data_IF_590480880827
#
_entry.id   IF_590480880827
#
_cell.length_a   1.000
_cell.length_b   1.000
_cell.length_c   1.000
_cell.angle_alpha   90.00
_cell.angle_beta   90.00
_cell.angle_gamma   90.00
#
_symmetry.space_group_name_H-M   'P 1'
#
loop_
_entity.id
_entity.type
_entity.pdbx_description
1 polymer ?
#
# COMPACT_ATOMS: atom_id res chain seq x y z
N UNK A 1 -4.10 10.48 -17.78
CA UNK A 1 -5.07 10.10 -16.73
C UNK A 1 -4.59 9.33 -15.30
N UNK A 2 -5.38 9.79 -14.24
CA UNK A 2 -5.27 9.23 -12.82
C UNK A 2 -4.85 7.35 -12.98
N UNK A 3 -3.70 6.98 -12.52
CA UNK A 3 -4.13 5.29 -12.70
C UNK A 3 -4.82 5.13 -11.24
N UNK A 4 -6.15 4.86 -11.36
CA UNK A 4 -6.40 4.18 -10.30
C UNK A 4 -5.79 2.92 -9.91
N UNK A 5 -5.46 2.95 -8.71
CA UNK A 5 -5.06 1.31 -8.45
C UNK A 5 -6.26 0.22 -8.55
N UNK A 6 -5.62 -0.97 -8.91
CA UNK A 6 -6.58 -1.93 -9.71
C UNK A 6 -7.36 -2.05 -7.84
N UNK A 7 -8.56 -2.52 -8.00
CA UNK A 7 -9.74 -2.87 -6.91
C UNK A 7 -9.64 -4.57 -6.79
N UNK A 8 -9.34 -5.35 -5.91
CA UNK A 8 -8.66 -6.61 -5.64
C UNK A 8 -9.24 -7.27 -4.78
N UNK A 9 -10.18 -8.41 -4.98
CA UNK A 9 -10.79 -9.60 -3.73
C UNK A 9 -9.18 -10.39 -3.25
N UNK A 10 -9.13 -10.37 -2.06
CA UNK A 10 -8.00 -11.78 -1.53
C UNK A 10 -9.14 -13.11 -0.94
N UNK A 11 -8.13 -13.91 -1.62
CA UNK A 11 -9.25 -14.98 -1.47
C UNK A 11 -8.45 -15.50 -0.05
N UNK A 12 -9.01 -16.49 0.70
CA UNK A 12 -8.84 -16.96 1.88
C UNK A 12 -7.50 -17.45 1.78
N UNK A 13 -7.06 -18.29 0.69
CA UNK A 13 -6.06 -19.51 0.18
C UNK A 13 -4.45 -18.25 0.12
N UNK A 14 -5.00 -16.71 -0.16
CA UNK A 14 -3.73 -15.61 0.00
C UNK A 14 -3.40 -14.62 1.11
N UNK A 15 -4.52 -14.80 1.70
CA UNK A 15 -4.29 -14.62 3.14
C UNK A 15 -4.46 -15.68 4.80
N UNK A 16 -3.83 -16.56 4.40
CA UNK A 16 -3.84 -17.70 5.26
C UNK A 16 -2.33 -17.64 5.23
N UNK A 17 -0.95 -17.85 4.20
CA UNK A 17 -0.05 -17.54 4.70
C UNK A 17 0.53 -15.97 5.37
N UNK A 18 1.44 -16.46 6.44
CA UNK A 18 1.33 -14.99 6.94
C UNK A 18 2.49 -13.71 6.36
N UNK A 19 3.35 -14.08 5.33
CA UNK A 19 3.94 -13.31 4.42
C UNK A 19 3.40 -12.95 3.43
N UNK A 20 2.68 -13.62 2.70
CA UNK A 20 2.23 -13.22 1.69
C UNK A 20 1.06 -12.17 2.06
N UNK A 21 0.24 -12.53 3.11
CA UNK A 21 -0.49 -11.57 3.98
C UNK A 21 -0.57 -10.24 4.18
N UNK A 22 1.09 -10.12 4.94
CA UNK A 22 1.20 -9.11 5.21
C UNK A 22 1.91 -8.05 4.08
N UNK A 23 2.36 -8.67 3.06
CA UNK A 23 2.37 -7.91 2.07
C UNK A 23 1.52 -7.09 1.52
N UNK A 24 0.31 -7.96 0.90
CA UNK A 24 -1.01 -7.61 0.29
C UNK A 24 -1.58 -5.99 1.36
N UNK A 25 -1.52 -6.63 2.22
CA UNK A 25 -1.98 -5.59 3.67
C UNK A 25 -1.24 -4.03 3.24
N UNK A 26 -0.62 -4.66 3.39
CA UNK A 26 1.19 -3.30 3.51
C UNK A 26 0.76 -2.81 1.85
N UNK A 27 0.35 -3.17 0.55
CA UNK A 27 0.30 -3.23 -0.22
C UNK A 27 -1.22 -2.11 -0.89
N UNK A 28 -2.16 -2.61 0.12
CA UNK A 28 -3.17 -1.93 0.15
C UNK A 28 -3.33 -0.64 1.14
N UNK A 29 -2.41 -0.87 1.98
CA UNK A 29 -2.52 0.42 2.93
C UNK A 29 -1.78 1.44 3.01
N UNK A 30 -0.49 0.99 1.90
CA UNK A 30 -0.18 2.47 0.79
C UNK A 30 -0.80 2.85 -0.05
N UNK A 31 -1.36 2.30 -0.44
CA UNK A 31 -2.81 2.87 -1.34
C UNK A 31 -2.62 2.56 -3.43
N UNK A 32 -1.50 1.07 -3.16
CA UNK A 32 -1.37 0.68 -4.70
C UNK A 32 -2.32 -0.34 -4.96
N UNK A 33 -3.38 -0.98 -3.92
CA UNK A 33 -4.53 -1.60 -4.28
C UNK A 33 -5.58 -1.02 -3.45
N UNK A 34 -6.56 -1.43 -4.12
CA UNK A 34 -8.20 -1.50 -3.21
C UNK A 34 -8.69 -2.67 -3.00
N UNK A 35 -7.92 -3.07 -1.36
CA UNK A 35 -8.48 -4.41 -1.05
C UNK A 35 -9.91 -4.49 -0.87
N UNK A 36 -10.23 -5.71 -1.16
CA UNK A 36 -11.46 -6.40 -0.93
C UNK A 36 -11.89 -7.63 -0.58
N UNK A 37 -12.35 -7.92 1.11
CA UNK A 37 -12.51 -9.40 1.69
C UNK A 37 -13.85 -9.24 2.25
N UNK A 38 -14.74 -10.12 2.79
CA UNK A 38 -15.50 -10.74 3.35
C UNK A 38 -15.42 -11.70 4.50
N UNK A 39 -16.33 -11.44 5.45
CA UNK A 39 -16.25 -11.97 6.82
C UNK A 39 -16.61 -13.79 6.31
N UNK A 40 -16.84 -13.94 5.60
CA UNK A 40 -16.71 -15.45 5.34
C UNK A 40 -15.65 -16.24 4.51
N UNK A 41 -14.78 -15.16 3.78
CA UNK A 41 -13.38 -15.17 3.33
C UNK A 41 -12.52 -15.07 4.55
N UNK A 42 -12.68 -14.30 5.42
CA UNK A 42 -11.91 -14.30 6.78
C UNK A 42 -12.26 -15.47 7.76
N UNK A 43 -13.42 -16.24 7.49
CA UNK A 43 -13.81 -17.05 8.59
C UNK A 43 -12.67 -18.40 7.90
N UNK A 44 -13.11 -18.18 6.59
CA UNK A 44 -12.14 -19.46 6.01
C UNK A 44 -10.38 -19.50 6.14
N UNK A 45 -9.76 -18.60 6.22
CA UNK A 45 -8.49 -18.76 6.25
C UNK A 45 -8.33 -18.73 8.02
N UNK A 46 -8.89 -18.43 8.48
CA UNK A 46 -8.78 -18.44 9.97
C UNK A 46 -9.00 -19.78 11.05
N UNK A 47 -9.78 -20.28 10.33
CA UNK A 47 -10.50 -21.93 10.41
C UNK A 47 -9.88 -22.77 9.93
N UNK A 48 -9.04 -22.81 8.79
CA UNK A 48 -7.99 -23.80 8.10
C UNK A 48 -6.79 -23.36 8.64
N UNK A 49 -5.93 -22.47 9.24
CA UNK A 49 -4.90 -22.13 9.78
C UNK A 49 -5.37 -22.67 11.28
N UNK A 50 -6.54 -22.03 12.06
CA UNK A 50 -6.26 -22.83 13.30
C UNK A 50 -6.18 -24.20 13.40
N UNK A 51 -6.88 -25.01 12.29
CA UNK A 51 -6.96 -26.34 11.88
C UNK A 51 -5.54 -27.39 12.07
N UNK A 52 -4.50 -26.24 11.17
CA UNK A 52 -3.20 -26.99 10.80
C UNK A 52 -2.66 -26.49 11.37
N UNK A 53 -2.51 -24.96 13.03
CA UNK A 53 -1.80 -25.19 13.46
C UNK A 53 -1.70 -25.37 15.12
N UNK A 54 -1.30 -26.23 15.27
CA UNK A 54 -1.83 -27.38 17.04
C UNK A 54 -1.26 -25.97 17.82
N UNK A 55 -1.89 -25.28 18.90
CA UNK A 55 -1.50 -24.48 19.77
C UNK A 55 -1.78 -22.89 19.28
N UNK A 56 -2.36 -22.51 18.00
CA UNK A 56 -2.79 -21.23 17.82
C UNK A 56 -4.42 -20.76 18.11
N UNK A 57 -4.48 -20.23 18.67
CA UNK A 57 -5.77 -19.62 19.52
C UNK A 57 -6.43 -18.79 18.46
N UNK A 58 -7.98 -19.54 18.14
CA UNK A 58 -8.62 -18.55 17.34
C UNK A 58 -9.33 -17.49 17.17
N UNK A 59 -8.66 -16.83 18.96
CA UNK A 59 -8.98 -15.30 19.73
C UNK A 59 -8.09 -14.43 19.05
N UNK A 60 -6.31 -15.41 18.78
CA UNK A 60 -5.39 -14.68 18.28
C UNK A 60 -5.30 -14.41 16.78
N UNK A 61 -6.14 -14.89 16.08
CA UNK A 61 -6.92 -15.04 14.73
C UNK A 61 -8.03 -14.14 14.37
N UNK A 62 -8.95 -13.82 14.96
CA UNK A 62 -9.77 -13.39 15.26
C UNK A 62 -9.07 -11.18 15.73
N UNK A 63 -8.39 -10.99 16.85
CA UNK A 63 -7.46 -10.11 16.71
C UNK A 63 -6.87 -9.07 15.50
N UNK A 64 -6.61 -10.68 14.95
CA UNK A 64 -5.51 -10.33 13.45
C UNK A 64 -6.76 -10.08 12.54
N UNK A 65 -7.60 -10.47 11.89
CA UNK A 65 -8.67 -9.90 11.65
C UNK A 65 -9.65 -8.49 11.77
N UNK A 66 -9.76 -8.13 12.81
CA UNK A 66 -9.63 -6.68 13.34
C UNK A 66 -9.05 -5.70 13.41
N UNK A 67 -7.65 -6.21 13.46
CA UNK A 67 -6.44 -5.51 12.92
C UNK A 67 -6.35 -5.19 11.53
N UNK A 68 -6.61 -5.84 10.90
CA UNK A 68 -6.81 -5.65 9.01
C UNK A 68 -8.05 -4.87 8.93
N UNK A 69 -8.97 -5.00 9.06
CA UNK A 69 -10.96 -4.61 9.08
C UNK A 69 -10.56 -2.72 9.89
N UNK A 70 -9.88 -2.53 10.96
CA UNK A 70 -9.36 -1.52 11.69
C UNK A 70 -8.40 -0.30 10.26
N UNK A 71 -7.70 -1.09 9.78
CA UNK A 71 -6.60 -0.91 9.19
C UNK A 71 -6.88 -0.34 7.55
N UNK A 72 -8.06 -0.90 7.23
CA UNK A 72 -8.57 -1.18 5.86
C UNK A 72 -10.32 -1.48 6.01
N UNK A 73 -10.69 -0.01 6.34
CA UNK A 73 -12.42 -0.58 6.44
C UNK A 73 -12.61 -0.82 5.57
N UNK A 74 -12.60 0.25 4.28
CA UNK A 74 -12.92 -0.24 2.81
C UNK A 74 -12.79 -1.49 2.55
N UNK A 75 -11.99 -2.12 2.77
CA UNK A 75 -12.06 -3.45 2.41
C UNK A 75 -13.11 -4.17 2.58
N UNK A 76 -13.47 -4.19 3.97
CA UNK A 76 -14.93 -5.09 3.87
C UNK A 76 -15.81 -4.95 3.64
N UNK A 77 -16.78 -6.04 2.61
CA UNK A 77 -17.61 -6.77 1.32
C UNK A 77 -18.81 -6.41 2.12
N UNK A 78 -19.89 -5.85 2.20
CA UNK A 78 -21.12 -6.51 2.54
C UNK A 78 -21.96 -6.84 1.77
N UNK A 79 -23.34 -7.06 2.06
CA UNK A 79 -24.36 -7.69 0.95
C UNK A 79 -24.17 -8.50 -0.22
N UNK A 80 -22.87 -9.31 -0.28
CA UNK A 80 -22.56 -10.21 -1.37
C UNK A 80 -23.23 -11.43 -0.99
N UNK A 81 -23.83 -12.14 0.23
CA UNK A 81 -24.47 -13.48 0.58
C UNK A 81 -25.63 -13.36 -0.82
N UNK A 82 -26.67 -12.55 -0.73
CA UNK A 82 -27.72 -12.86 -1.61
C UNK A 82 -27.35 -13.68 -3.61
N UNK A 83 -26.21 -13.42 -3.70
CA UNK A 83 -25.91 -13.47 -5.54
C UNK A 83 -24.91 -14.97 -5.26
N UNK A 84 -24.74 -15.08 -4.22
CA UNK A 84 -23.82 -16.60 -4.13
C UNK A 84 -24.83 -17.82 -4.99
N UNK A 85 -25.99 -17.75 -4.84
CA UNK A 85 -26.82 -19.31 -5.43
C UNK A 85 -26.63 -18.99 -6.67
N UNK A 86 -26.72 -17.60 -7.43
CA UNK A 86 -27.15 -17.38 -8.80
C UNK A 86 -25.93 -17.22 -9.47
N UNK A 87 -24.70 -17.60 -8.93
CA UNK A 87 -23.45 -17.60 -9.67
C UNK A 87 -22.89 -19.39 -9.55
N UNK A 88 -22.52 -19.10 -10.65
CA UNK A 88 -21.92 -20.68 -11.32
C UNK A 88 -20.56 -21.07 -11.17
N UNK A 89 -19.63 -21.47 -10.38
CA UNK A 89 -17.92 -21.74 -10.24
C UNK A 89 -17.89 -23.39 -10.47
N UNK A 90 -17.20 -24.10 -10.54
CA UNK A 90 -16.46 -25.22 -10.65
C UNK A 90 -16.60 -25.58 -9.55
N UNK A 91 -15.85 -24.86 -8.18
CA UNK A 91 -16.24 -25.41 -6.90
C UNK A 91 -17.49 -24.45 -6.24
N UNK A 92 -18.85 -25.01 -5.64
CA UNK A 92 -20.08 -24.24 -5.40
C UNK A 92 -19.42 -23.17 -3.89
N UNK A 93 -18.11 -23.67 -3.29
CA UNK A 93 -17.49 -23.03 -1.96
C UNK A 93 -16.99 -21.94 -2.63
N UNK A 94 -16.34 -21.55 -3.94
CA UNK A 94 -15.76 -20.58 -4.14
C UNK A 94 -16.62 -19.34 -4.61
N UNK A 95 -18.02 -19.41 -5.09
CA UNK A 95 -18.75 -18.59 -5.15
C UNK A 95 -18.83 -17.62 -4.15
N UNK A 96 -18.93 -17.49 -3.10
CA UNK A 96 -18.73 -16.46 -2.26
C UNK A 96 -17.49 -15.64 -2.28
N UNK A 97 -16.46 -15.95 -3.26
CA UNK A 97 -15.45 -14.75 -3.53
C UNK A 97 -15.59 -14.22 -4.71
N UNK A 98 -16.56 -14.85 -5.75
CA UNK A 98 -16.64 -14.11 -6.82
C UNK A 98 -18.28 -13.68 -6.59
N UNK A 99 -18.77 -13.71 -5.39
CA UNK A 99 -19.97 -12.49 -5.36
C UNK A 99 -19.50 -11.31 -4.62
N UNK A 100 -18.11 -11.50 -3.42
CA UNK A 100 -17.18 -10.67 -3.09
C UNK A 100 -16.38 -9.66 -3.92
N UNK A 101 -16.24 -10.08 -5.05
CA UNK A 101 -15.70 -9.48 -6.15
C UNK A 101 -16.54 -8.50 -7.10
N UNK A 102 -17.99 -9.16 -7.15
CA UNK A 102 -18.80 -8.69 -8.11
C UNK A 102 -19.46 -6.87 -6.39
N UNK A 103 -19.98 -7.37 -5.61
CA UNK A 103 -20.15 -6.84 -4.76
C UNK A 103 -19.02 -5.38 -4.18
N UNK A 104 -18.15 -6.01 -4.33
CA UNK A 104 -16.86 -5.13 -4.04
C UNK A 104 -16.58 -4.37 -5.61
N UNK A 105 -17.03 -4.18 -6.33
CA UNK A 105 -16.59 -3.70 -7.79
C UNK A 105 -15.28 -4.23 -8.04
N UNK A 106 -14.77 -5.61 -7.87
CA UNK A 106 -13.48 -5.62 -8.01
C UNK A 106 -13.09 -5.94 -9.35
N UNK A 107 -12.54 -5.67 -10.04
CA UNK A 107 -12.16 -6.17 -11.27
C UNK A 107 -11.05 -7.62 -11.39
N UNK A 108 -10.29 -7.54 -10.30
CA UNK A 108 -9.34 -8.91 -10.11
C UNK A 108 -9.65 -9.84 -8.75
N UNK A 109 -9.64 -11.23 -8.86
CA UNK A 109 -9.82 -12.37 -7.99
C UNK A 109 -8.08 -12.88 -7.44
N UNK A 110 -7.36 -12.48 -6.51
CA UNK A 110 -6.19 -12.46 -6.14
C UNK A 110 -6.14 -14.13 -5.63
N UNK A 111 -5.99 -14.94 -5.94
CA UNK A 111 -6.10 -16.58 -5.80
C UNK A 111 -5.14 -17.44 -5.86
N UNK A 112 -4.44 -18.85 -5.05
CA UNK A 112 -3.67 -19.69 -5.92
C UNK A 112 -4.36 -20.50 -6.85
N UNK A 113 -5.52 -20.30 -6.91
CA UNK A 113 -6.92 -21.75 -7.23
C UNK A 113 -7.32 -21.17 -8.62
N UNK A 114 -6.08 -20.95 -8.97
CA UNK A 114 -6.70 -20.59 -10.69
C UNK A 114 -7.95 -21.32 -11.50
N UNK A 115 -7.81 -22.53 -11.54
CA UNK A 115 -8.61 -23.10 -11.97
C UNK A 115 -9.57 -23.36 -11.37
N UNK A 116 -10.25 -22.93 -10.19
CA UNK A 116 -11.78 -22.80 -9.79
C UNK A 116 -12.66 -21.60 -10.28
N UNK A 117 -11.55 -20.89 -10.58
CA UNK A 117 -11.96 -19.15 -11.54
C UNK A 117 -11.82 -19.21 -12.52
N UNK A 118 -12.70 -20.05 -13.44
CA UNK A 118 -12.58 -20.23 -15.18
C UNK A 118 -12.99 -19.06 -15.88
N UNK A 119 -11.67 -18.32 -16.80
CA UNK A 119 -12.43 -17.22 -17.30
C UNK A 119 -13.62 -16.87 -18.16
N UNK A 120 -13.94 -18.34 -18.35
CA UNK A 120 -15.83 -18.35 -18.86
C UNK A 120 -16.66 -18.04 -17.91
N UNK A 121 -16.49 -18.15 -16.72
CA UNK A 121 -17.63 -17.56 -15.40
C UNK A 121 -17.05 -16.27 -14.68
N UNK A 122 -15.87 -15.52 -14.77
CA UNK A 122 -15.77 -14.29 -14.23
C UNK A 122 -16.19 -13.30 -15.66
N UNK A 123 -15.57 -13.36 -16.51
CA UNK A 123 -15.63 -12.21 -17.80
C UNK A 123 -17.29 -11.66 -17.83
N UNK A 124 -17.98 -12.43 -17.82
CA UNK A 124 -19.77 -11.76 -17.49
C UNK A 124 -19.76 -10.58 -16.77
N UNK A 125 -18.82 -10.74 -15.35
CA UNK A 125 -19.31 -10.25 -14.62
C UNK A 125 -17.49 -8.72 -14.16
N UNK A 126 -16.87 -8.44 -15.54
CA UNK A 126 -15.70 -7.63 -15.39
C UNK A 126 -14.63 -8.44 -14.59
N UNK A 127 -14.73 -9.59 -13.99
CA UNK A 127 -13.74 -9.89 -12.92
C UNK A 127 -12.44 -10.76 -13.48
N UNK A 128 -11.60 -10.86 -13.65
CA UNK A 128 -10.25 -11.84 -14.03
C UNK A 128 -9.62 -12.50 -12.54
N UNK A 129 -9.15 -13.90 -12.35
CA UNK A 129 -8.66 -14.28 -11.46
C UNK A 129 -6.91 -14.15 -11.97
N UNK A 130 -5.65 -13.94 -11.08
CA UNK A 130 -4.54 -13.76 -11.21
C UNK A 130 -4.12 -14.67 -10.03
N UNK A 131 -2.63 -15.35 -10.10
CA UNK A 131 -1.77 -15.57 -9.04
C UNK A 131 -1.10 -14.51 -7.73
N UNK A 132 -1.44 -14.54 -6.79
CA UNK A 132 -0.79 -13.18 -6.05
C UNK A 132 1.41 -13.07 -6.83
N UNK A 133 1.89 -14.05 -7.05
CA UNK A 133 3.08 -13.77 -8.23
C UNK A 133 3.02 -12.78 -8.70
N UNK A 134 1.64 -12.60 -9.71
CA UNK A 134 1.40 -12.46 -11.12
C UNK A 134 0.75 -10.86 -11.04
N UNK A 135 0.14 -11.13 -9.72
CA UNK A 135 -0.65 -9.68 -9.29
C UNK A 135 0.58 -8.87 -8.85
N UNK A 136 1.54 -9.22 -7.12
CA UNK A 136 2.72 -8.66 -7.23
C UNK A 136 3.41 -8.02 -8.07
N UNK A 137 3.82 -9.05 -9.13
CA UNK A 137 4.58 -8.79 -10.26
C UNK A 137 3.67 -7.43 -11.22
N UNK A 138 3.10 -7.79 -11.51
CA UNK A 138 2.34 -6.22 -12.27
C UNK A 138 1.86 -5.19 -11.84
N UNK A 139 1.85 -5.38 -10.53
CA UNK A 139 1.89 -4.23 -9.58
C UNK A 139 3.77 -3.53 -9.33
N UNK A 140 4.83 -4.35 -9.17
CA UNK A 140 6.06 -3.56 -9.60
C UNK A 140 6.10 -3.10 -10.99
N UNK A 141 5.42 -3.97 -12.05
CA UNK A 141 5.35 -3.13 -13.60
C UNK A 141 4.97 -1.48 -13.29
N UNK A 142 4.09 -1.34 -12.72
CA UNK A 142 3.07 -0.46 -12.72
C UNK A 142 3.46 1.01 -11.91
N UNK A 143 4.45 -0.21 -10.52
CA UNK A 143 4.69 0.93 -9.39
C UNK A 143 6.05 0.79 -8.34
N UNK A 144 6.87 0.49 -9.47
CA UNK A 144 8.02 -0.37 -9.02
C UNK A 144 8.61 0.26 -7.42
N UNK A 145 8.92 1.50 -7.49
CA UNK A 145 9.53 2.65 -6.31
C UNK A 145 8.48 2.04 -5.19
N UNK A 146 7.09 2.45 -5.02
CA UNK A 146 6.36 2.15 -4.27
C UNK A 146 5.81 1.06 -3.86
N UNK A 147 6.14 -0.31 -4.96
CA UNK A 147 5.76 -1.14 -4.35
C UNK A 147 7.15 -1.73 -3.14
N UNK A 148 8.68 -1.37 -3.91
CA UNK A 148 9.62 -1.92 -3.03
C UNK A 148 9.50 -0.94 -1.96
N UNK A 149 8.61 -0.04 -1.84
CA UNK A 149 9.01 0.83 -0.42
C UNK A 149 7.73 -0.15 0.47
N UNK A 150 6.56 -0.26 -0.75
CA UNK A 150 5.55 -1.26 0.80
C UNK A 150 6.14 -2.53 1.16
N UNK A 151 7.21 -3.40 0.37
CA UNK A 151 7.55 -4.44 1.14
C UNK A 151 8.88 -4.59 1.80
N UNK A 152 9.59 -2.88 1.90
CA UNK A 152 10.44 -2.72 2.68
C UNK A 152 9.76 -2.87 4.27
N UNK A 153 8.72 -2.05 4.01
CA UNK A 153 7.93 -1.47 5.39
C UNK A 153 7.10 -2.85 6.00
N UNK A 154 6.67 -3.95 4.66
CA UNK A 154 6.13 -5.34 5.07
C UNK A 154 7.25 -6.20 6.09
N UNK A 155 8.49 -5.95 5.64
CA UNK A 155 9.76 -6.90 6.04
C UNK A 155 9.86 -5.86 7.40
N UNK A 156 9.76 -4.53 7.73
CA UNK A 156 10.30 -4.04 9.10
C UNK A 156 8.82 -3.95 10.32
N UNK A 157 7.76 -4.49 9.28
CA UNK A 157 6.79 -4.62 10.47
C UNK A 157 6.65 -5.84 10.87
N UNK A 158 7.66 -6.77 10.61
CA UNK A 158 8.27 -8.26 11.41
C UNK A 158 8.99 -8.11 12.91
N UNK A 159 8.65 -6.71 13.75
CA UNK A 159 10.01 -6.33 14.36
C UNK A 159 9.85 -7.23 16.11
N UNK A 160 9.57 -8.34 15.61
CA UNK A 160 10.02 -9.50 16.71
C UNK A 160 11.71 -10.07 16.06
N UNK A 161 11.62 -10.28 14.65
CA UNK A 161 12.68 -10.82 14.40
C UNK A 161 13.67 -10.57 12.91
N UNK A 162 12.72 -8.92 12.36
CA UNK A 162 13.44 -8.24 11.34
C UNK A 162 14.26 -8.61 10.58
N UNK A 163 13.99 -9.82 9.63
CA UNK A 163 14.73 -10.26 8.89
C UNK A 163 15.70 -9.87 7.92
N UNK A 164 16.63 -10.45 7.30
CA UNK A 164 17.32 -9.40 6.21
C UNK A 164 16.58 -9.85 5.17
N UNK A 165 16.81 -8.83 4.10
CA UNK A 165 16.22 -8.68 2.60
C UNK A 165 16.06 -10.07 2.24
N UNK A 166 17.38 -10.62 2.07
CA UNK A 166 17.61 -11.94 1.67
C UNK A 166 16.60 -12.95 1.91
N UNK A 167 16.92 -13.14 3.29
CA UNK A 167 15.92 -14.27 4.57
C UNK A 167 14.82 -13.99 3.79
N UNK A 168 13.90 -12.43 3.87
CA UNK A 168 12.79 -12.50 3.35
C UNK A 168 12.32 -12.74 2.10
N UNK A 169 13.36 -12.10 1.06
CA UNK A 169 12.77 -12.90 -0.39
C UNK A 169 13.43 -14.19 -0.57
N UNK A 170 13.85 -14.80 0.30
CA UNK A 170 13.46 -16.31 0.62
C UNK A 170 12.61 -16.82 1.01
N UNK A 171 11.78 -16.39 1.96
CA UNK A 171 10.23 -17.06 2.40
C UNK A 171 9.50 -16.72 1.25
N UNK A 172 9.42 -15.40 0.63
CA UNK A 172 8.81 -15.31 -0.36
C UNK A 172 9.00 -16.35 -1.58
N UNK A 173 9.91 -16.45 -2.35
CA UNK A 173 10.36 -17.61 -3.24
C UNK A 173 9.60 -18.76 -2.71
N UNK A 174 9.70 -19.35 -1.52
CA UNK A 174 9.72 -20.51 -1.02
C UNK A 174 7.83 -20.85 -1.03
N UNK A 175 7.31 -19.87 -0.71
CA UNK A 175 6.18 -19.33 -0.36
C UNK A 175 4.94 -19.42 -1.87
N UNK A 176 6.09 -19.46 -2.98
CA UNK A 176 4.98 -19.43 -4.66
C UNK A 176 5.90 -18.62 -5.40
N UNK A 177 6.14 -17.17 -4.98
CA UNK A 177 6.38 -15.96 -5.18
C UNK A 177 7.36 -15.83 -6.26
N UNK A 178 7.46 -16.50 -7.32
CA UNK A 178 8.81 -17.06 -7.75
C UNK A 178 9.53 -15.84 -8.50
N UNK A 179 8.64 -15.30 -9.25
CA UNK A 179 8.76 -14.33 -10.13
C UNK A 179 8.79 -13.44 -9.50
N UNK A 180 8.24 -12.85 -8.75
CA UNK A 180 8.43 -11.51 -7.96
C UNK A 180 9.26 -11.67 -7.10
N UNK A 181 9.83 -12.82 -6.21
CA UNK A 181 11.44 -12.52 -5.73
C UNK A 181 12.35 -12.75 -6.59
N UNK A 182 12.48 -13.17 -7.57
CA UNK A 182 13.39 -12.89 -8.41
C UNK A 182 13.78 -11.41 -9.18
N UNK A 183 12.42 -10.45 -9.31
CA UNK A 183 12.50 -9.27 -9.73
C UNK A 183 12.91 -8.64 -8.57
N UNK A 184 12.99 -8.73 -6.80
CA UNK A 184 13.14 -8.31 -5.70
C UNK A 184 14.85 -8.54 -5.94
N UNK A 185 15.30 -9.29 -6.13
CA UNK A 185 16.81 -9.73 -6.18
C UNK A 185 17.36 -9.03 -6.95
N UNK A 186 16.91 -8.51 -8.41
CA UNK A 186 17.22 -7.45 -9.31
C UNK A 186 17.04 -6.02 -9.07
N UNK A 187 16.10 -5.46 -8.27
CA UNK A 187 16.33 -4.31 -7.98
C UNK A 187 17.29 -4.08 -6.55
N UNK A 188 17.81 -4.92 -5.58
CA UNK A 188 18.67 -4.65 -4.68
C UNK A 188 19.75 -5.24 -5.17
N UNK A 189 20.70 -5.12 -6.39
CA UNK A 189 21.52 -4.70 -6.65
C UNK A 189 21.99 -2.80 -6.98
N UNK A 190 22.88 -2.80 -6.76
CA UNK A 190 23.09 -1.23 -7.28
C UNK A 190 23.13 -0.66 -8.05
N UNK A 191 22.13 -0.23 -9.11
CA UNK A 191 21.75 0.39 -9.98
C UNK A 191 23.60 1.05 -10.30
N UNK A 192 24.02 0.45 -11.27
CA UNK A 192 25.44 1.21 -12.13
C UNK A 192 24.73 2.90 -12.61
N UNK A 193 24.61 3.44 -11.97
CA UNK A 193 23.93 5.16 -12.82
C UNK A 193 24.78 5.13 -13.88
N UNK A 194 24.12 5.27 -14.99
CA UNK A 194 25.44 5.94 -16.37
C UNK A 194 25.85 7.26 -15.90
N UNK A 195 27.45 7.57 -16.37
CA UNK A 195 28.21 7.92 -15.53
C UNK A 195 27.69 9.35 -16.32
N UNK A 196 26.50 9.53 -17.02
CA UNK A 196 25.93 10.85 -17.40
C UNK A 196 25.20 11.81 -16.78
N UNK A 197 24.74 10.77 -15.69
CA UNK A 197 24.22 11.57 -14.58
C UNK A 197 24.74 11.99 -13.78
N UNK A 198 26.37 12.19 -13.40
CA UNK A 198 27.40 12.61 -12.45
C UNK A 198 27.52 14.31 -12.48
N UNK A 199 27.01 14.49 -13.92
CA UNK A 199 27.58 16.01 -13.92
C UNK A 199 27.09 17.54 -13.50
N UNK A 200 25.76 16.80 -12.83
CA UNK A 200 25.12 17.99 -12.46
C UNK A 200 25.07 18.15 -10.82
N UNK A 201 25.33 17.64 -10.23
CA UNK A 201 25.92 17.60 -8.18
C UNK A 201 27.65 17.59 -8.36
N UNK A 202 28.53 18.49 -8.46
CA UNK A 202 29.67 18.73 -8.57
C UNK A 202 30.08 20.27 -8.71
N UNK A 203 29.06 21.30 -9.46
CA UNK A 203 29.30 23.11 -9.37
C UNK A 203 29.03 23.68 -8.35
N UNK A 204 28.11 22.90 -6.93
CA UNK A 204 27.99 24.16 -6.02
C UNK A 204 28.18 23.86 -4.78
N UNK A 205 29.67 23.05 -4.43
CA UNK A 205 29.86 23.12 -3.17
C UNK A 205 31.42 23.71 -3.19
N UNK A 206 31.30 24.81 -3.67
CA UNK A 206 33.15 25.36 -3.78
C UNK A 206 32.93 26.96 -2.94
N UNK A 207 31.35 26.88 -2.50
CA UNK A 207 31.03 28.60 -2.36
C UNK A 207 30.09 28.72 -0.94
N UNK A 208 30.89 27.92 -0.09
CA UNK A 208 30.49 28.31 2.15
C UNK A 208 31.99 28.12 2.92
N UNK A 209 32.87 29.22 2.09
CA UNK A 209 33.50 29.57 3.25
C UNK A 209 33.55 31.10 3.83
N UNK A 210 33.64 31.54 5.27
CA UNK A 210 33.08 32.67 5.78
C UNK A 210 31.55 33.27 6.03
N UNK A 211 31.22 33.32 7.36
CA UNK A 211 30.88 34.56 7.74
C UNK A 211 30.80 34.96 8.98
N UNK A 212 31.04 35.35 10.23
CA UNK A 212 30.94 35.30 11.58
C UNK A 212 29.95 36.76 11.53
N UNK A 213 28.81 36.96 12.47
CA UNK A 213 28.21 37.86 13.22
C UNK A 213 28.10 38.89 12.79
N UNK A 214 26.79 38.99 12.65
CA UNK A 214 25.71 40.46 13.38
C UNK A 214 24.58 40.58 12.81
N UNK A 215 24.08 40.64 14.35
CA UNK A 215 22.50 40.85 14.44
C UNK A 215 21.87 41.87 13.11
N UNK A 216 20.59 41.95 12.57
CA UNK A 216 19.43 42.85 12.79
C UNK A 216 18.60 41.87 11.79
N UNK A 217 17.29 42.16 11.89
CA UNK A 217 15.90 41.40 11.59
C UNK A 217 16.10 42.38 9.78
N UNK A 218 15.82 41.99 8.84
CA UNK A 218 15.04 42.00 7.46
C UNK A 218 15.19 40.86 6.54
N UNK A 219 14.04 40.78 6.43
CA UNK A 219 13.27 39.72 5.24
C UNK A 219 14.44 39.30 4.37
N UNK A 220 14.43 37.52 3.86
CA UNK A 220 15.13 37.13 3.47
C UNK A 220 14.18 37.39 1.64
N UNK A 221 14.79 38.37 0.90
CA UNK A 221 14.80 38.40 -0.44
C UNK A 221 15.59 36.89 -1.04
N UNK A 222 14.44 36.01 -1.16
CA UNK A 222 14.63 34.94 -2.55
C UNK A 222 14.99 35.28 -4.09
N UNK A 223 16.19 35.12 -4.36
CA UNK A 223 16.70 36.07 -6.06
C UNK A 223 15.28 35.44 -6.89
N UNK A 224 14.93 36.23 -7.76
CA UNK A 224 14.38 35.45 -8.69
C UNK A 224 15.31 35.04 -9.80
N UNK A 225 14.97 33.67 -9.77
CA UNK A 225 15.33 32.98 -10.93
C UNK A 225 14.26 32.52 -12.40
N UNK A 226 14.45 32.90 -13.30
CA UNK A 226 13.83 32.66 -14.54
C UNK A 226 12.63 31.95 -14.19
N UNK A 227 11.80 31.80 -15.43
CA UNK A 227 10.40 31.05 -15.17
C UNK A 227 11.11 30.09 -15.79
N UNK A 228 10.71 28.74 -14.96
CA UNK A 228 10.22 27.52 -15.23
C UNK A 228 8.38 27.29 -15.55
N UNK A 229 8.96 27.58 -16.97
CA UNK A 229 7.79 26.71 -17.95
C UNK A 229 7.75 25.65 -17.81
N UNK A 230 7.34 24.73 -16.72
CA UNK A 230 7.00 23.55 -16.51
C UNK A 230 5.61 23.92 -16.09
N UNK A 231 4.59 23.95 -17.06
CA UNK A 231 3.14 23.50 -17.07
C UNK A 231 3.32 22.17 -16.97
N UNK A 232 2.72 21.85 -15.28
CA UNK A 232 2.28 20.38 -15.30
C UNK A 232 1.11 20.56 -13.81
N UNK A 233 -0.28 21.26 -14.64
CA UNK A 233 -1.24 21.80 -13.71
C UNK A 233 -1.69 20.32 -12.76
N UNK A 234 -1.25 18.71 -13.11
CA UNK A 234 -2.22 17.85 -12.79
C UNK A 234 -0.96 17.21 -12.63
N UNK A 235 -0.17 16.90 -11.89
CA UNK A 235 0.43 15.81 -11.42
C UNK A 235 -0.26 14.22 -11.30
N UNK A 236 -0.52 13.48 -11.87
CA UNK A 236 -1.43 12.23 -11.54
C UNK A 236 -1.75 12.14 -10.08
N UNK A 237 -2.64 11.96 -9.69
CA UNK A 237 -3.01 12.28 -7.92
C UNK A 237 -1.96 11.12 -6.98
N UNK A 238 -1.71 10.10 -7.82
CA UNK A 238 -0.79 9.32 -6.40
C UNK A 238 0.52 9.62 -6.45
N UNK A 239 1.19 10.38 -7.67
CA UNK A 239 2.36 10.89 -7.79
C UNK A 239 2.52 11.89 -6.87
N UNK A 240 1.06 13.15 -6.65
CA UNK A 240 1.06 14.06 -5.20
C UNK A 240 0.90 13.26 -4.02
N UNK A 241 0.19 12.55 -4.20
CA UNK A 241 -0.21 11.88 -2.51
C UNK A 241 1.14 11.17 -1.92
N UNK A 242 1.96 10.57 -2.95
CA UNK A 242 3.70 9.63 -2.71
C UNK A 242 4.37 11.16 -2.06
N UNK A 243 4.53 12.16 -2.88
CA UNK A 243 5.15 12.95 -3.10
C UNK A 243 5.18 13.82 -1.68
N UNK A 244 3.52 14.18 -1.66
CA UNK A 244 3.06 14.97 -0.07
C UNK A 244 3.67 14.16 1.03
N UNK A 245 3.19 13.08 1.21
CA UNK A 245 3.63 12.02 2.07
C UNK A 245 4.91 11.90 2.77
N UNK A 246 5.91 11.78 1.58
CA UNK A 246 7.40 11.65 1.78
C UNK A 246 7.59 12.67 2.42
N UNK A 247 7.53 13.90 2.01
CA UNK A 247 7.88 15.48 2.62
C UNK A 247 7.14 15.55 3.66
N UNK A 248 6.28 15.36 4.10
CA UNK A 248 5.78 15.27 5.41
C UNK A 248 6.70 14.35 6.28
N UNK A 249 6.69 13.21 5.91
CA UNK A 249 7.63 12.12 6.62
C UNK A 249 9.20 12.43 6.85
N UNK A 250 9.63 13.55 6.33
CA UNK A 250 11.12 13.82 6.19
C UNK A 250 11.06 15.33 6.83
N UNK A 251 10.34 16.19 6.69
CA UNK A 251 10.47 17.51 6.97
C UNK A 251 8.98 18.25 8.44
N UNK A 252 7.79 17.30 8.11
CA UNK A 252 7.02 17.51 9.43
C UNK A 252 6.28 19.18 8.69
N UNK A 253 6.55 19.15 7.69
CA UNK A 253 6.15 21.17 6.99
C UNK A 253 5.12 20.89 6.14
N UNK A 254 3.74 20.95 6.32
CA UNK A 254 2.93 21.06 5.25
C UNK A 254 3.38 22.21 4.10
N UNK A 255 3.70 23.60 4.52
CA UNK A 255 4.14 24.30 3.55
C UNK A 255 5.44 23.78 2.40
N UNK A 256 6.21 22.94 3.29
CA UNK A 256 7.10 22.22 2.06
C UNK A 256 6.41 20.97 1.24
N UNK A 257 5.77 20.67 1.84
CA UNK A 257 4.75 19.31 0.89
C UNK A 257 3.95 20.27 -0.09
N UNK A 258 2.90 21.54 0.56
CA UNK A 258 2.35 21.79 -0.47
C UNK A 258 2.98 22.87 -2.00
N UNK A 259 4.55 23.07 -1.25
CA UNK A 259 5.54 23.89 -2.52
C UNK A 259 5.71 22.42 -3.39
N UNK A 260 5.93 21.48 -3.09
CA UNK A 260 6.30 20.38 -3.59
C UNK A 260 5.20 19.95 -5.03
N UNK A 261 4.01 20.24 -4.27
CA UNK A 261 2.55 19.44 -5.22
C UNK A 261 1.93 20.74 -5.73
N UNK A 262 2.50 21.53 -5.60
CA UNK A 262 1.55 22.68 -5.90
C UNK A 262 0.06 22.67 -5.76
N UNK A 263 -0.19 22.72 -4.24
CA UNK A 263 -1.14 22.96 -3.31
C UNK A 263 -1.26 24.17 -2.30
N UNK A 264 -2.05 24.04 -1.63
CA UNK A 264 -2.03 25.33 -0.37
C UNK A 264 -1.97 24.26 0.29
N UNK A 265 -0.87 24.60 1.73
CA UNK A 265 -0.65 24.87 2.93
C UNK A 265 -2.30 23.85 3.83
N UNK A 266 -3.09 24.32 3.57
CA UNK A 266 -4.41 23.81 4.20
C UNK A 266 -5.09 22.27 3.70
N UNK A 267 -5.16 22.33 2.44
CA UNK A 267 -5.42 21.31 1.50
C UNK A 267 -4.50 19.99 1.71
N UNK A 268 -3.35 20.43 1.97
CA UNK A 268 -2.53 19.20 2.52
C UNK A 268 -2.80 19.07 3.54
N UNK A 269 -2.87 19.72 4.71
CA UNK A 269 -3.16 19.19 5.75
C UNK A 269 -4.36 18.45 6.61
N UNK A 270 -5.35 18.78 5.45
CA UNK A 270 -6.51 18.61 5.70
C UNK A 270 -6.39 16.98 4.42
N UNK A 271 -5.79 16.69 3.24
CA UNK A 271 -5.64 15.92 3.20
C UNK A 271 -4.52 14.67 3.55
N UNK A 272 -3.81 14.92 3.97
CA UNK A 272 -2.46 14.24 4.05
C UNK A 272 -2.09 14.87 6.12
N UNK A 273 -2.52 15.30 6.76
CA UNK A 273 -2.44 15.43 7.97
C UNK A 273 -2.34 14.38 9.11
N UNK A 274 -3.05 13.77 8.70
CA UNK A 274 -3.16 12.27 9.32
C UNK A 274 -1.86 11.56 9.38
N UNK A 275 -0.46 11.70 8.56
CA UNK A 275 0.47 11.46 8.38
C UNK A 275 1.44 11.63 9.43
N UNK A 276 1.77 12.69 10.53
CA UNK A 276 2.73 13.23 11.28
C UNK A 276 2.32 12.78 12.78
N UNK A 277 3.44 12.57 13.42
CA UNK A 277 3.01 11.76 14.47
C UNK A 277 2.18 13.07 15.90
N UNK A 278 2.33 14.35 15.34
CA UNK A 278 2.15 14.98 16.17
C UNK A 278 0.23 15.46 16.08
N UNK A 279 -0.03 15.03 14.82
CA UNK A 279 -1.66 15.20 14.64
C UNK A 279 -2.09 13.77 14.53
N UNK A 280 -1.35 12.70 14.51
CA UNK A 280 -1.82 11.20 15.33
C UNK A 280 -2.59 11.49 16.44
N UNK A 281 -1.90 12.22 17.18
CA UNK A 281 -1.85 12.21 18.72
C UNK A 281 -2.82 12.88 18.99
N UNK A 282 -2.95 14.79 17.76
CA UNK A 282 -4.18 15.13 18.27
C UNK A 282 -5.43 14.61 17.72
N UNK A 283 -5.72 13.64 16.72
CA UNK A 283 -6.55 12.50 16.38
C UNK A 283 -7.02 11.81 17.02
N UNK A 284 -6.17 11.22 18.06
CA UNK A 284 -6.10 9.83 18.92
C UNK A 284 -6.94 10.73 19.91
N UNK A 285 -6.93 12.20 20.20
CA UNK A 285 -7.31 12.57 21.30
C UNK A 285 -8.96 13.17 21.27
N UNK A 286 -8.88 13.35 19.71
CA UNK A 286 -10.43 13.65 19.31
C UNK A 286 -11.00 12.50 19.19
N UNK A 287 -11.21 11.29 18.93
CA UNK A 287 -11.25 10.18 18.96
C UNK A 287 -11.95 9.82 20.49
N UNK A 288 -11.00 9.89 21.48
CA UNK A 288 -11.39 9.36 22.52
C UNK A 288 -12.01 10.19 23.03
N UNK A 289 -12.29 12.03 23.15
CA UNK A 289 -12.76 12.55 23.51
C UNK A 289 -14.36 12.47 23.33
N UNK A 290 -14.77 12.02 21.66
CA UNK A 290 -16.04 11.28 21.33
C UNK A 290 -16.71 10.32 22.01
N UNK A 291 -15.67 9.33 22.06
CA UNK A 291 -15.83 8.11 23.13
C UNK A 291 -16.26 8.51 24.58
N UNK A 292 -15.77 9.21 24.90
CA UNK A 292 -15.64 9.46 26.50
C UNK A 292 -17.38 10.36 26.62
N UNK A 293 -17.84 11.39 25.73
CA UNK A 293 -18.54 12.40 25.51
C UNK A 293 -20.13 11.15 25.30
N UNK A 294 -19.55 10.07 24.58
CA UNK A 294 -21.07 9.31 23.86
C UNK A 294 -21.17 8.08 25.41
N UNK A 295 -20.39 7.93 26.36
CA UNK A 295 -20.75 7.54 27.83
C UNK A 295 -21.40 7.78 28.80
#
# INVERSE_FOLDING_TARGET
MASNPPVAVYDACVLYPFHLRNILIQCAFDGLVEARWTDDIHDEWMRNLAANTPGLSIDRLRATRDRMNAVLPEAVVADYRPMIHALTLPDPDDRHVLAAAIAGKASVIVTWNLKDFPASNLLAHGVTSKSPDDFLTDLHAAFPEALISSVKSARHNLRKSIPSVEAFVDVLHQGGLKKFSGMLRCSSKPSKRPASMRLIIRQHSTRLGGWRSSATASTIRIPAAAPLRVCYPMAPHNVRDVLATHILKQTGSYEQASYAIQDTPDVVQQHYGRFLPQDKAALAARILNQVWEAA
#
